data_IF_282768269288
#
_entry.id   IF_282768269288
#
_cell.length_a   1.000
_cell.length_b   1.000
_cell.length_c   1.000
_cell.angle_alpha   90.00
_cell.angle_beta   90.00
_cell.angle_gamma   90.00
#
_symmetry.space_group_name_H-M   'P 1'
#
loop_
_entity.id
_entity.type
_entity.pdbx_description
1 polymer ?
2 non-polymer ?
3 non-polymer ?
4 non-polymer ?
5 non-polymer ?
6 water ?
#
# COMPACT_ATOMS: atom_id res chain seq x y z
N UNK A 4 10.70 -6.10 29.38
CA UNK A 4 10.92 -7.42 28.78
C UNK A 4 10.98 -7.33 27.24
N UNK A 5 12.04 -7.88 26.63
CA UNK A 5 12.22 -7.87 25.18
C UNK A 5 11.16 -8.75 24.45
N UNK A 6 11.04 -8.52 23.13
CA UNK A 6 10.11 -9.24 22.27
C UNK A 6 10.73 -9.56 20.93
N UNK A 7 10.43 -10.73 20.40
CA UNK A 7 10.76 -11.12 19.04
C UNK A 7 9.55 -11.82 18.44
N UNK A 8 9.41 -11.78 17.12
CA UNK A 8 8.28 -12.39 16.44
C UNK A 8 8.71 -13.57 15.58
N UNK A 9 7.79 -14.53 15.36
CA UNK A 9 7.93 -15.65 14.41
C UNK A 9 6.73 -15.48 13.46
N UNK A 10 6.96 -15.47 12.16
CA UNK A 10 5.86 -15.34 11.21
C UNK A 10 5.89 -16.54 10.31
N UNK A 11 4.79 -17.29 10.24
CA UNK A 11 4.66 -18.46 9.38
C UNK A 11 4.30 -17.99 7.98
N UNK A 12 5.15 -18.30 6.98
CA UNK A 12 4.94 -17.79 5.62
C UNK A 12 5.43 -18.77 4.54
N UNK A 13 5.48 -20.08 4.86
CA UNK A 13 6.00 -21.12 3.93
C UNK A 13 4.99 -21.68 2.94
N UNK A 14 3.71 -21.44 3.20
CA UNK A 14 2.59 -21.93 2.39
C UNK A 14 2.64 -21.71 0.90
N UNK A 15 2.17 -22.69 0.13
CA UNK A 15 2.10 -22.65 -1.34
C UNK A 15 0.91 -21.79 -1.81
N UNK A 16 -0.20 -21.84 -1.08
CA UNK A 16 -1.44 -21.16 -1.45
C UNK A 16 -1.99 -21.69 -2.75
N UNK A 17 -2.12 -23.02 -2.85
CA UNK A 17 -2.59 -23.76 -4.00
C UNK A 17 -3.89 -23.15 -4.58
N UNK A 18 -4.87 -22.83 -3.70
CA UNK A 18 -6.19 -22.31 -4.04
C UNK A 18 -6.18 -20.84 -4.54
N UNK A 19 -5.00 -20.20 -4.54
CA UNK A 19 -4.84 -18.87 -5.16
C UNK A 19 -4.64 -19.11 -6.69
N UNK A 20 -4.26 -20.37 -7.09
CA UNK A 20 -3.97 -20.75 -8.50
C UNK A 20 -3.01 -19.71 -9.12
N UNK A 21 -1.86 -19.54 -8.46
CA UNK A 21 -0.87 -18.51 -8.77
C UNK A 21 0.53 -19.08 -8.77
N UNK A 22 1.45 -18.43 -9.51
CA UNK A 22 2.85 -18.78 -9.51
C UNK A 22 3.52 -18.17 -8.26
N UNK A 23 2.85 -17.23 -7.57
CA UNK A 23 3.42 -16.63 -6.37
C UNK A 23 3.17 -17.54 -5.16
N UNK A 24 4.05 -17.54 -4.13
CA UNK A 24 3.67 -18.25 -2.89
C UNK A 24 2.53 -17.45 -2.21
N UNK A 25 1.79 -18.10 -1.31
CA UNK A 25 0.59 -17.57 -0.61
C UNK A 25 0.68 -16.16 -0.04
N UNK A 26 1.72 -15.87 0.73
CA UNK A 26 1.80 -14.61 1.49
C UNK A 26 2.23 -13.38 0.69
N UNK A 27 2.66 -13.54 -0.57
CA UNK A 27 3.08 -12.43 -1.40
C UNK A 27 1.90 -11.69 -2.05
N UNK A 28 0.69 -12.30 -2.08
CA UNK A 28 -0.50 -11.62 -2.61
C UNK A 28 -0.73 -10.40 -1.72
N UNK A 29 -1.09 -9.30 -2.34
CA UNK A 29 -1.20 -8.03 -1.64
C UNK A 29 -2.57 -7.72 -1.04
N UNK A 30 -2.53 -6.90 0.03
CA UNK A 30 -3.64 -6.21 0.68
C UNK A 30 -3.21 -4.74 0.64
N UNK A 31 -4.05 -3.87 0.09
CA UNK A 31 -3.77 -2.44 -0.04
C UNK A 31 -2.38 -2.17 -0.65
N UNK A 32 -2.03 -2.89 -1.72
CA UNK A 32 -0.76 -2.69 -2.41
C UNK A 32 0.50 -3.27 -1.78
N UNK A 33 0.40 -3.91 -0.61
CA UNK A 33 1.62 -4.48 -0.06
C UNK A 33 1.39 -5.96 0.33
N UNK A 34 2.41 -6.85 0.17
CA UNK A 34 2.18 -8.29 0.46
C UNK A 34 1.56 -8.53 1.82
N UNK A 35 0.71 -9.56 1.92
CA UNK A 35 0.10 -9.93 3.21
C UNK A 35 1.16 -10.05 4.29
N UNK A 36 2.28 -10.75 3.99
CA UNK A 36 3.37 -10.96 4.96
C UNK A 36 4.02 -9.63 5.44
N UNK A 37 4.12 -8.64 4.53
CA UNK A 37 4.68 -7.31 4.83
C UNK A 37 3.85 -6.59 5.89
N UNK A 38 2.50 -6.74 5.85
CA UNK A 38 1.64 -6.16 6.86
C UNK A 38 2.04 -6.73 8.21
N UNK A 39 2.22 -8.05 8.28
CA UNK A 39 2.56 -8.76 9.52
C UNK A 39 3.96 -8.34 10.02
N UNK A 40 4.96 -8.28 9.12
CA UNK A 40 6.34 -7.81 9.42
C UNK A 40 6.27 -6.39 10.01
N UNK A 41 5.51 -5.48 9.36
CA UNK A 41 5.37 -4.10 9.84
C UNK A 41 4.70 -4.05 11.20
N UNK A 42 3.65 -4.87 11.43
CA UNK A 42 3.00 -4.94 12.75
C UNK A 42 4.02 -5.38 13.83
N UNK A 43 4.79 -6.46 13.55
CA UNK A 43 5.78 -7.01 14.47
C UNK A 43 6.86 -5.94 14.78
N UNK A 44 7.23 -5.15 13.76
CA UNK A 44 8.17 -4.06 13.91
C UNK A 44 7.58 -2.98 14.80
N UNK A 45 6.32 -2.52 14.52
CA UNK A 45 5.58 -1.51 15.33
C UNK A 45 5.48 -1.94 16.82
N UNK A 46 5.45 -3.26 17.09
CA UNK A 46 5.37 -3.80 18.44
C UNK A 46 6.68 -3.64 19.20
N UNK A 47 7.79 -3.50 18.48
CA UNK A 47 9.11 -3.36 19.07
C UNK A 47 9.93 -4.64 19.03
N UNK A 48 9.60 -5.56 18.09
CA UNK A 48 10.31 -6.82 17.97
C UNK A 48 11.79 -6.59 17.64
N UNK A 49 12.67 -7.19 18.44
CA UNK A 49 14.11 -7.13 18.25
C UNK A 49 14.43 -7.97 17.02
N UNK A 50 13.85 -9.20 16.96
CA UNK A 50 14.02 -10.10 15.83
C UNK A 50 12.67 -10.48 15.24
N UNK A 51 12.65 -10.77 13.94
CA UNK A 51 11.47 -11.23 13.23
C UNK A 51 11.94 -12.43 12.48
N UNK A 52 11.54 -13.61 12.95
CA UNK A 52 11.94 -14.87 12.34
C UNK A 52 10.92 -15.23 11.28
N UNK A 53 11.35 -15.21 10.02
CA UNK A 53 10.43 -15.49 8.92
C UNK A 53 10.57 -16.94 8.43
N UNK A 54 9.55 -17.78 8.71
CA UNK A 54 9.54 -19.15 8.21
C UNK A 54 9.04 -19.13 6.77
N UNK A 55 9.87 -19.52 5.82
CA UNK A 55 9.54 -19.54 4.41
C UNK A 55 9.92 -20.87 3.79
N UNK A 56 9.35 -21.16 2.62
CA UNK A 56 9.53 -22.44 1.95
C UNK A 56 9.17 -22.38 0.50
N UNK A 57 7.86 -22.54 0.17
CA UNK A 57 7.38 -22.42 -1.24
C UNK A 57 7.65 -21.05 -1.80
N UNK A 58 8.03 -21.01 -3.08
CA UNK A 58 8.35 -19.77 -3.79
C UNK A 58 9.44 -18.98 -3.10
N UNK A 59 10.42 -19.71 -2.56
CA UNK A 59 11.57 -19.18 -1.81
C UNK A 59 12.29 -18.05 -2.53
N UNK A 60 12.58 -18.22 -3.82
CA UNK A 60 13.29 -17.18 -4.60
C UNK A 60 12.46 -15.93 -4.74
N UNK A 61 11.13 -16.08 -4.93
CA UNK A 61 10.24 -14.92 -5.05
C UNK A 61 10.12 -14.21 -3.72
N UNK A 62 10.08 -14.99 -2.59
CA UNK A 62 10.02 -14.39 -1.26
C UNK A 62 11.25 -13.48 -1.07
N UNK A 63 12.44 -14.00 -1.44
CA UNK A 63 13.73 -13.28 -1.33
C UNK A 63 13.81 -12.02 -2.19
N UNK A 64 13.28 -12.05 -3.43
CA UNK A 64 13.26 -10.89 -4.34
C UNK A 64 12.22 -9.85 -3.90
N UNK A 65 11.02 -10.30 -3.55
CA UNK A 65 9.96 -9.38 -3.14
C UNK A 65 10.16 -8.77 -1.76
N UNK A 66 10.96 -9.43 -0.88
CA UNK A 66 11.13 -8.93 0.51
C UNK A 66 12.58 -8.72 0.86
N UNK A 67 13.46 -8.55 -0.17
CA UNK A 67 14.92 -8.33 -0.03
C UNK A 67 15.33 -7.35 1.06
N UNK A 68 14.57 -6.28 1.25
CA UNK A 68 14.92 -5.22 2.17
C UNK A 68 14.30 -5.34 3.57
N UNK A 69 13.55 -6.42 3.84
CA UNK A 69 12.94 -6.63 5.16
C UNK A 69 13.98 -7.08 6.17
N UNK A 70 13.97 -6.46 7.36
CA UNK A 70 14.88 -6.81 8.46
C UNK A 70 14.32 -8.02 9.20
N UNK A 71 14.43 -9.18 8.55
CA UNK A 71 13.95 -10.46 9.04
C UNK A 71 15.09 -11.50 9.02
N UNK A 72 14.93 -12.55 9.82
CA UNK A 72 15.81 -13.69 9.83
C UNK A 72 15.12 -14.72 8.93
N UNK A 73 15.78 -15.08 7.82
CA UNK A 73 15.29 -16.03 6.83
C UNK A 73 15.43 -17.45 7.29
N UNK A 74 14.32 -18.06 7.73
CA UNK A 74 14.34 -19.45 8.23
C UNK A 74 13.69 -20.37 7.18
N UNK A 75 14.52 -21.03 6.38
CA UNK A 75 14.08 -21.90 5.29
C UNK A 75 13.67 -23.23 5.78
N UNK A 76 12.38 -23.50 5.64
CA UNK A 76 11.77 -24.76 6.05
C UNK A 76 11.73 -25.66 4.83
N UNK A 77 12.33 -26.86 4.93
CA UNK A 77 12.36 -27.83 3.81
C UNK A 77 11.15 -28.75 3.78
N UNK A 78 10.58 -29.05 4.95
CA UNK A 78 9.42 -29.94 5.04
C UNK A 78 8.33 -29.35 5.91
N UNK A 79 7.08 -29.42 5.42
CA UNK A 79 5.90 -28.94 6.10
C UNK A 79 5.37 -30.08 6.99
N UNK A 80 5.72 -30.06 8.28
CA UNK A 80 5.33 -31.09 9.22
C UNK A 80 4.42 -30.53 10.34
N UNK A 81 3.81 -29.38 10.11
CA UNK A 81 2.92 -28.73 11.07
C UNK A 81 3.48 -27.45 11.62
N UNK A 82 2.61 -26.63 12.21
CA UNK A 82 2.94 -25.31 12.75
C UNK A 82 3.96 -25.35 13.89
N UNK A 83 3.97 -26.40 14.75
CA UNK A 83 4.97 -26.49 15.82
C UNK A 83 6.35 -26.75 15.23
N UNK A 84 6.42 -27.57 14.16
CA UNK A 84 7.69 -27.85 13.47
C UNK A 84 8.22 -26.54 12.82
N UNK A 85 7.32 -25.71 12.26
CA UNK A 85 7.66 -24.43 11.63
C UNK A 85 8.26 -23.48 12.66
N UNK A 86 7.57 -23.29 13.82
CA UNK A 86 8.04 -22.41 14.89
C UNK A 86 9.35 -22.96 15.49
N UNK A 87 9.49 -24.29 15.62
CA UNK A 87 10.71 -24.89 16.15
C UNK A 87 11.96 -24.61 15.31
N UNK A 88 11.78 -24.31 14.01
CA UNK A 88 12.88 -23.98 13.09
C UNK A 88 13.58 -22.68 13.54
N UNK A 89 12.81 -21.74 14.12
CA UNK A 89 13.30 -20.45 14.64
C UNK A 89 13.70 -20.53 16.11
N UNK A 90 13.18 -21.54 16.85
CA UNK A 90 13.46 -21.75 18.28
C UNK A 90 14.95 -21.66 18.69
N UNK A 91 15.96 -22.18 17.93
CA UNK A 91 17.35 -22.00 18.40
C UNK A 91 17.79 -20.53 18.53
N UNK A 92 17.05 -19.61 17.90
CA UNK A 92 17.35 -18.17 17.93
C UNK A 92 16.58 -17.38 18.98
N UNK A 93 15.71 -18.06 19.74
CA UNK A 93 14.92 -17.39 20.78
C UNK A 93 15.77 -17.13 22.01
N UNK A 94 15.64 -15.93 22.60
CA UNK A 94 16.36 -15.66 23.84
C UNK A 94 15.47 -16.21 24.93
N UNK A 95 16.05 -16.90 25.91
CA UNK A 95 15.30 -17.48 27.02
C UNK A 95 14.46 -16.43 27.75
N UNK A 96 14.99 -15.21 27.92
CA UNK A 96 14.35 -14.13 28.68
C UNK A 96 13.54 -13.15 27.82
N UNK A 97 13.31 -13.48 26.56
CA UNK A 97 12.49 -12.60 25.74
C UNK A 97 11.15 -13.26 25.49
N UNK A 98 10.15 -12.43 25.18
CA UNK A 98 8.83 -12.93 24.80
C UNK A 98 8.87 -13.20 23.31
N UNK A 99 8.14 -14.23 22.87
CA UNK A 99 8.01 -14.59 21.47
C UNK A 99 6.53 -14.57 21.12
N UNK A 100 6.16 -13.84 20.04
CA UNK A 100 4.80 -13.78 19.52
C UNK A 100 4.77 -14.55 18.20
N UNK A 101 3.79 -15.45 18.02
CA UNK A 101 3.63 -16.26 16.82
C UNK A 101 2.51 -15.67 16.00
N UNK A 102 2.83 -15.32 14.73
CA UNK A 102 1.94 -14.67 13.79
C UNK A 102 1.94 -15.41 12.46
N UNK A 103 0.94 -15.16 11.61
CA UNK A 103 0.74 -15.90 10.35
C UNK A 103 0.73 -14.96 9.15
N UNK A 104 1.57 -15.25 8.17
CA UNK A 104 1.76 -14.43 6.98
C UNK A 104 0.50 -14.25 6.14
N UNK A 105 -0.45 -15.21 6.27
CA UNK A 105 -1.72 -15.23 5.54
C UNK A 105 -2.90 -14.67 6.38
N UNK A 106 -2.62 -14.12 7.59
CA UNK A 106 -3.65 -13.49 8.43
C UNK A 106 -3.07 -12.09 8.65
N UNK A 107 -3.19 -11.19 7.65
CA UNK A 107 -2.47 -9.91 7.72
C UNK A 107 -3.05 -8.79 8.55
N UNK A 108 -4.32 -8.86 8.94
CA UNK A 108 -4.97 -7.74 9.60
C UNK A 108 -4.76 -7.68 11.11
N UNK A 109 -3.97 -8.59 11.69
CA UNK A 109 -3.66 -8.56 13.12
C UNK A 109 -3.13 -7.17 13.54
N UNK A 110 -3.69 -6.55 14.58
CA UNK A 110 -3.25 -5.21 14.95
C UNK A 110 -2.24 -5.21 16.10
N UNK A 111 -1.40 -4.16 16.13
CA UNK A 111 -0.40 -3.87 17.17
C UNK A 111 -1.12 -3.72 18.51
N UNK A 112 -2.29 -3.04 18.49
CA UNK A 112 -3.14 -2.82 19.67
C UNK A 112 -3.61 -4.16 20.28
N UNK A 113 -4.13 -5.08 19.43
CA UNK A 113 -4.54 -6.41 19.88
C UNK A 113 -3.34 -7.18 20.47
N UNK A 114 -2.20 -7.14 19.79
CA UNK A 114 -0.99 -7.85 20.22
C UNK A 114 -0.36 -7.30 21.48
N UNK A 115 -0.49 -5.97 21.73
CA UNK A 115 -0.01 -5.31 22.95
C UNK A 115 -0.81 -5.84 24.16
N UNK A 116 -2.14 -5.93 24.00
CA UNK A 116 -3.08 -6.47 24.99
C UNK A 116 -2.77 -7.95 25.26
N UNK A 117 -2.34 -8.69 24.22
CA UNK A 117 -1.99 -10.12 24.33
C UNK A 117 -0.70 -10.28 25.13
N UNK A 118 0.35 -9.50 24.81
CA UNK A 118 1.65 -9.56 25.48
C UNK A 118 1.50 -9.23 26.97
N UNK A 119 0.77 -8.14 27.27
CA UNK A 119 0.47 -7.63 28.63
C UNK A 119 -0.21 -8.67 29.54
N UNK A 120 -1.09 -9.49 28.97
CA UNK A 120 -1.83 -10.50 29.72
C UNK A 120 -1.00 -11.75 30.00
N UNK A 121 0.11 -11.97 29.26
CA UNK A 121 0.95 -13.14 29.41
C UNK A 121 1.49 -13.32 30.82
N UNK A 122 1.07 -14.40 31.53
CA UNK A 122 1.60 -14.64 32.89
C UNK A 122 3.01 -15.20 32.80
N UNK A 123 3.87 -14.89 33.80
CA UNK A 123 5.24 -15.39 33.84
C UNK A 123 5.30 -16.92 33.70
N UNK A 124 6.18 -17.42 32.79
CA UNK A 124 6.38 -18.84 32.47
C UNK A 124 5.14 -19.50 31.86
N UNK A 125 4.16 -18.68 31.47
CA UNK A 125 2.90 -19.13 30.88
C UNK A 125 2.69 -18.67 29.46
N UNK A 126 1.43 -18.78 29.00
CA UNK A 126 1.04 -18.45 27.64
C UNK A 126 -0.13 -17.49 27.65
N UNK A 127 -0.16 -16.57 26.67
CA UNK A 127 -1.30 -15.70 26.41
C UNK A 127 -1.77 -16.14 25.03
N UNK A 128 -3.00 -16.66 24.98
CA UNK A 128 -3.60 -17.17 23.77
C UNK A 128 -4.65 -16.20 23.28
N UNK A 129 -4.55 -15.83 21.97
CA UNK A 129 -5.50 -14.93 21.34
C UNK A 129 -6.68 -15.77 20.92
N UNK A 130 -7.86 -15.37 21.37
CA UNK A 130 -9.10 -16.08 21.08
C UNK A 130 -10.10 -15.12 20.43
N UNK A 131 -11.21 -15.65 19.92
CA UNK A 131 -12.23 -14.84 19.27
C UNK A 131 -13.58 -15.53 19.39
N UNK A 132 -14.66 -14.74 19.52
CA UNK A 132 -16.01 -15.29 19.62
C UNK A 132 -16.63 -15.35 18.23
N UNK A 133 -17.23 -16.48 17.90
CA UNK A 133 -17.88 -16.67 16.60
C UNK A 133 -19.33 -17.04 16.82
N UNK A 134 -20.27 -16.45 16.02
CA UNK A 134 -21.70 -16.77 16.13
C UNK A 134 -21.91 -18.22 15.73
N UNK A 135 -21.15 -18.67 14.72
CA UNK A 135 -21.09 -20.05 14.27
C UNK A 135 -19.62 -20.51 14.42
N UNK A 136 -19.27 -21.15 15.57
CA UNK A 136 -17.88 -21.59 15.78
C UNK A 136 -17.52 -22.95 15.14
N UNK A 137 -18.44 -23.58 14.36
CA UNK A 137 -18.28 -24.91 13.72
C UNK A 137 -16.94 -25.06 12.98
N UNK A 138 -16.22 -26.12 13.34
CA UNK A 138 -14.91 -26.41 12.75
C UNK A 138 -13.71 -25.89 13.54
N UNK A 139 -13.92 -24.90 14.43
CA UNK A 139 -12.83 -24.29 15.21
C UNK A 139 -12.66 -24.92 16.58
N UNK A 140 -11.43 -24.88 17.11
CA UNK A 140 -11.08 -25.41 18.42
C UNK A 140 -11.67 -24.55 19.53
N UNK A 141 -12.55 -25.14 20.35
CA UNK A 141 -13.26 -24.47 21.44
C UNK A 141 -12.39 -24.23 22.66
N UNK A 142 -12.47 -23.02 23.23
CA UNK A 142 -11.71 -22.64 24.43
C UNK A 142 -12.41 -23.17 25.67
N UNK A 143 -11.68 -24.01 26.45
CA UNK A 143 -12.18 -24.52 27.72
C UNK A 143 -11.47 -23.76 28.83
N UNK A 144 -12.24 -22.94 29.56
CA UNK A 144 -11.73 -22.19 30.69
C UNK A 144 -12.19 -22.87 31.99
N UNK A 145 -11.23 -23.17 32.87
CA UNK A 145 -11.51 -23.72 34.20
C UNK A 145 -10.67 -22.87 35.13
N UNK A 146 -11.34 -22.27 36.15
CA UNK A 146 -10.71 -21.37 37.14
C UNK A 146 -10.04 -20.16 36.46
N UNK A 147 -10.75 -19.58 35.47
CA UNK A 147 -10.31 -18.43 34.70
C UNK A 147 -9.25 -18.68 33.64
N UNK A 148 -8.52 -19.82 33.75
CA UNK A 148 -7.41 -20.25 32.87
C UNK A 148 -7.82 -21.27 31.78
N UNK A 149 -7.12 -21.24 30.60
CA UNK A 149 -7.39 -22.12 29.46
C UNK A 149 -6.78 -23.48 29.75
N UNK A 150 -7.64 -24.49 29.93
CA UNK A 150 -7.20 -25.85 30.22
C UNK A 150 -7.14 -26.74 28.96
N UNK A 151 -7.89 -26.36 27.90
CA UNK A 151 -7.92 -27.16 26.68
C UNK A 151 -8.48 -26.40 25.52
N UNK A 152 -8.08 -26.83 24.32
CA UNK A 152 -8.58 -26.36 23.03
C UNK A 152 -9.18 -27.65 22.49
N UNK A 153 -10.52 -27.73 22.55
CA UNK A 153 -11.24 -28.93 22.13
C UNK A 153 -11.64 -28.78 20.68
N UNK A 154 -11.14 -29.70 19.83
CA UNK A 154 -11.42 -29.69 18.39
C UNK A 154 -12.84 -30.14 18.09
N UNK A 155 -13.40 -29.63 16.99
CA UNK A 155 -14.76 -29.93 16.52
C UNK A 155 -15.13 -31.41 16.66
N UNK A 156 -14.32 -32.30 16.09
CA UNK A 156 -14.59 -33.76 16.11
C UNK A 156 -14.63 -34.41 17.50
N UNK A 157 -14.04 -33.79 18.54
CA UNK A 157 -13.97 -34.32 19.91
C UNK A 157 -14.97 -33.73 20.87
N UNK A 158 -15.43 -32.50 20.60
CA UNK A 158 -16.34 -31.75 21.45
C UNK A 158 -17.64 -32.48 21.77
N UNK A 159 -18.08 -32.39 23.02
CA UNK A 159 -19.38 -32.91 23.44
C UNK A 159 -20.41 -31.82 23.06
N UNK A 160 -21.71 -32.16 23.07
CA UNK A 160 -22.83 -31.29 22.68
C UNK A 160 -22.78 -29.90 23.31
N UNK A 161 -22.45 -29.86 24.61
CA UNK A 161 -22.32 -28.67 25.43
C UNK A 161 -21.11 -27.82 24.98
N UNK A 162 -19.98 -28.50 24.63
CA UNK A 162 -18.75 -27.83 24.17
C UNK A 162 -18.90 -27.25 22.77
N UNK A 163 -19.72 -27.88 21.90
CA UNK A 163 -19.97 -27.38 20.54
C UNK A 163 -20.67 -26.00 20.58
N UNK A 164 -21.39 -25.72 21.69
CA UNK A 164 -22.06 -24.43 21.91
C UNK A 164 -21.12 -23.31 22.42
N UNK A 165 -19.84 -23.63 22.75
CA UNK A 165 -18.85 -22.63 23.13
C UNK A 165 -18.57 -21.83 21.85
N UNK A 166 -18.68 -20.51 21.94
CA UNK A 166 -18.48 -19.59 20.81
C UNK A 166 -17.02 -19.11 20.74
N UNK A 167 -16.30 -19.16 21.88
CA UNK A 167 -14.90 -18.78 21.98
C UNK A 167 -14.00 -19.84 21.35
N UNK A 168 -13.24 -19.45 20.35
CA UNK A 168 -12.37 -20.34 19.59
C UNK A 168 -10.94 -19.86 19.56
N UNK A 169 -10.04 -20.81 19.27
CA UNK A 169 -8.60 -20.60 19.14
C UNK A 169 -8.28 -19.93 17.78
N UNK A 170 -7.35 -18.95 17.80
CA UNK A 170 -6.90 -18.22 16.59
C UNK A 170 -5.52 -18.67 16.07
N UNK A 171 -4.73 -19.31 16.94
CA UNK A 171 -3.36 -19.75 16.66
C UNK A 171 -2.33 -18.76 17.17
N UNK A 172 -2.75 -17.49 17.41
CA UNK A 172 -1.86 -16.44 17.87
C UNK A 172 -1.63 -16.59 19.36
N UNK A 173 -0.35 -16.62 19.74
CA UNK A 173 0.06 -16.83 21.12
C UNK A 173 1.37 -16.18 21.47
N UNK A 174 1.59 -15.95 22.78
CA UNK A 174 2.82 -15.38 23.33
C UNK A 174 3.29 -16.23 24.50
N UNK A 175 4.59 -16.51 24.54
CA UNK A 175 5.26 -17.19 25.64
C UNK A 175 6.73 -16.77 25.60
N UNK A 176 7.49 -17.03 26.66
CA UNK A 176 8.91 -16.70 26.67
C UNK A 176 9.71 -17.72 25.84
N UNK A 177 10.89 -17.33 25.37
CA UNK A 177 11.75 -18.16 24.55
C UNK A 177 12.12 -19.51 25.16
N UNK A 178 12.43 -19.55 26.49
CA UNK A 178 12.78 -20.80 27.16
C UNK A 178 11.61 -21.80 27.18
N UNK A 179 10.39 -21.29 27.46
CA UNK A 179 9.16 -22.09 27.49
C UNK A 179 8.86 -22.63 26.10
N UNK A 180 8.99 -21.79 25.03
CA UNK A 180 8.82 -22.26 23.65
C UNK A 180 9.78 -23.40 23.32
N UNK A 181 11.08 -23.22 23.57
CA UNK A 181 12.11 -24.23 23.30
C UNK A 181 11.78 -25.56 23.98
N UNK A 182 11.46 -25.49 25.27
CA UNK A 182 11.10 -26.62 26.13
C UNK A 182 9.85 -27.34 25.60
N UNK A 183 8.74 -26.63 25.39
CA UNK A 183 7.48 -27.25 24.98
C UNK A 183 7.49 -27.71 23.54
N UNK A 184 8.17 -26.99 22.61
CA UNK A 184 8.20 -27.44 21.20
C UNK A 184 8.89 -28.79 21.06
N UNK A 185 9.92 -29.08 21.87
CA UNK A 185 10.64 -30.36 21.85
C UNK A 185 9.75 -31.53 22.31
N UNK A 186 8.62 -31.21 22.98
CA UNK A 186 7.67 -32.17 23.54
C UNK A 186 6.42 -32.37 22.66
N UNK A 187 6.24 -31.59 21.56
CA UNK A 187 5.06 -31.76 20.71
C UNK A 187 5.20 -33.03 19.87
N UNK A 188 4.12 -33.82 19.81
CA UNK A 188 4.04 -35.04 19.02
C UNK A 188 3.18 -34.85 17.79
N UNK A 189 3.17 -35.87 16.92
CA UNK A 189 2.37 -35.82 15.69
C UNK A 189 1.35 -36.95 15.67
N UNK A 190 0.98 -37.49 16.85
CA UNK A 190 0.02 -38.58 16.89
C UNK A 190 -1.43 -38.08 16.78
N UNK A 191 -1.85 -37.83 15.55
CA UNK A 191 -3.18 -37.34 15.17
C UNK A 191 -3.46 -37.73 13.70
N UNK A 192 -4.71 -37.55 13.24
CA UNK A 192 -5.14 -37.93 11.88
C UNK A 192 -4.27 -37.34 10.77
N UNK A 193 -3.71 -36.13 10.98
CA UNK A 193 -2.89 -35.44 9.98
C UNK A 193 -1.41 -35.77 10.07
N UNK A 194 -1.00 -36.38 11.19
CA UNK A 194 0.40 -36.71 11.43
C UNK A 194 1.28 -35.47 11.49
N UNK A 195 0.72 -34.36 12.00
CA UNK A 195 1.45 -33.08 12.10
C UNK A 195 1.72 -32.66 13.52
N UNK A 196 2.77 -31.87 13.72
CA UNK A 196 3.12 -31.32 15.02
C UNK A 196 2.44 -29.95 15.10
N UNK A 197 1.36 -29.88 15.89
CA UNK A 197 0.56 -28.68 16.04
C UNK A 197 1.04 -27.79 17.16
N UNK A 198 1.17 -26.50 16.84
CA UNK A 198 1.51 -25.48 17.83
C UNK A 198 0.42 -25.43 18.94
N UNK A 199 -0.86 -25.73 18.57
CA UNK A 199 -2.04 -25.82 19.45
C UNK A 199 -1.73 -26.62 20.74
N UNK A 200 -0.92 -27.70 20.59
CA UNK A 200 -0.55 -28.63 21.67
C UNK A 200 0.22 -27.99 22.81
N UNK A 201 0.79 -26.80 22.59
CA UNK A 201 1.49 -26.07 23.63
C UNK A 201 0.59 -25.72 24.83
N UNK A 202 -0.73 -25.62 24.62
CA UNK A 202 -1.71 -25.29 25.68
C UNK A 202 -1.80 -26.46 26.64
N UNK A 203 -1.90 -27.68 26.09
CA UNK A 203 -1.94 -28.91 26.88
C UNK A 203 -0.59 -29.12 27.60
N UNK A 204 0.54 -28.84 26.93
CA UNK A 204 1.88 -29.00 27.54
C UNK A 204 2.14 -28.01 28.68
N UNK A 205 1.64 -26.77 28.53
CA UNK A 205 1.75 -25.73 29.56
C UNK A 205 0.96 -26.18 30.78
N UNK A 206 -0.24 -26.76 30.57
CA UNK A 206 -1.10 -27.24 31.65
C UNK A 206 -0.45 -28.40 32.39
N UNK A 207 0.24 -29.33 31.66
CA UNK A 207 1.00 -30.46 32.23
C UNK A 207 2.09 -29.97 33.16
N UNK A 208 2.67 -28.79 32.85
CA UNK A 208 3.75 -28.17 33.62
C UNK A 208 3.26 -27.23 34.71
N UNK A 209 1.93 -27.13 34.88
CA UNK A 209 1.29 -26.24 35.86
C UNK A 209 1.65 -24.76 35.60
N UNK A 210 1.55 -24.38 34.32
CA UNK A 210 1.80 -23.02 33.86
C UNK A 210 0.48 -22.53 33.35
N UNK A 211 0.13 -21.27 33.65
CA UNK A 211 -1.20 -20.82 33.25
C UNK A 211 -1.22 -20.28 31.84
N UNK A 212 -2.36 -20.53 31.20
CA UNK A 212 -2.69 -20.09 29.86
C UNK A 212 -3.86 -19.15 30.06
N UNK A 213 -3.66 -17.91 29.70
CA UNK A 213 -4.67 -16.86 29.79
C UNK A 213 -5.20 -16.57 28.38
N UNK A 214 -6.54 -16.45 28.22
CA UNK A 214 -7.19 -16.11 26.94
C UNK A 214 -7.32 -14.58 26.85
N UNK A 215 -7.13 -14.05 25.63
CA UNK A 215 -7.25 -12.61 25.30
C UNK A 215 -8.12 -12.54 24.05
N UNK A 216 -9.33 -11.97 24.15
CA UNK A 216 -10.23 -11.89 23.01
C UNK A 216 -9.80 -10.81 22.02
N UNK A 217 -9.75 -11.14 20.72
CA UNK A 217 -9.42 -10.16 19.67
C UNK A 217 -10.62 -9.21 19.51
N UNK A 218 -10.37 -7.94 19.18
CA UNK A 218 -11.47 -6.96 19.03
C UNK A 218 -12.35 -7.31 17.81
N UNK A 219 -11.72 -7.54 16.66
CA UNK A 219 -12.42 -7.93 15.44
C UNK A 219 -11.98 -9.29 14.97
N UNK A 220 -12.94 -10.09 14.47
CA UNK A 220 -12.73 -11.42 13.89
C UNK A 220 -11.78 -11.30 12.68
N UNK A 221 -11.94 -10.23 11.90
CA UNK A 221 -11.17 -9.99 10.68
C UNK A 221 -9.68 -9.88 10.92
N UNK A 222 -9.26 -9.61 12.17
CA UNK A 222 -7.85 -9.52 12.56
C UNK A 222 -7.18 -10.88 12.57
N UNK A 223 -7.98 -11.93 12.76
CA UNK A 223 -7.47 -13.30 12.88
C UNK A 223 -7.75 -14.14 11.65
N UNK A 224 -8.63 -13.64 10.73
CA UNK A 224 -9.00 -14.34 9.50
C UNK A 224 -7.79 -14.48 8.57
N UNK A 225 -7.63 -15.67 8.00
CA UNK A 225 -6.58 -15.96 7.04
C UNK A 225 -7.12 -16.03 5.63
N UNK A 226 -6.32 -15.70 4.62
CA UNK A 226 -6.83 -15.78 3.23
C UNK A 226 -6.22 -16.98 2.53
N UNK A 227 -7.07 -17.95 2.18
CA UNK A 227 -6.71 -19.21 1.52
C UNK A 227 -6.93 -19.17 0.02
N UNK A 228 -7.72 -18.20 -0.44
CA UNK A 228 -8.04 -17.98 -1.84
C UNK A 228 -8.23 -16.46 -2.09
N UNK A 229 -8.40 -16.03 -3.36
CA UNK A 229 -8.57 -14.61 -3.70
C UNK A 229 -9.94 -14.02 -3.31
N UNK A 230 -10.95 -14.87 -3.12
CA UNK A 230 -12.26 -14.40 -2.64
C UNK A 230 -12.13 -13.93 -1.18
N UNK A 231 -11.45 -14.72 -0.35
CA UNK A 231 -11.16 -14.42 1.06
C UNK A 231 -10.25 -13.22 1.16
N UNK A 232 -9.25 -13.14 0.25
CA UNK A 232 -8.31 -12.01 0.18
C UNK A 232 -9.09 -10.72 -0.13
N UNK A 233 -10.01 -10.76 -1.09
CA UNK A 233 -10.87 -9.62 -1.45
C UNK A 233 -11.74 -9.18 -0.25
N UNK A 234 -12.24 -10.13 0.57
CA UNK A 234 -13.02 -9.78 1.76
C UNK A 234 -12.12 -9.06 2.81
N UNK A 235 -10.86 -9.49 2.96
CA UNK A 235 -9.91 -8.82 3.90
C UNK A 235 -9.59 -7.39 3.37
N UNK A 236 -9.37 -7.28 2.04
CA UNK A 236 -9.14 -6.02 1.36
C UNK A 236 -10.26 -5.00 1.63
N UNK A 237 -11.52 -5.41 1.43
CA UNK A 237 -12.64 -4.50 1.63
C UNK A 237 -12.78 -4.08 3.11
N UNK A 238 -12.59 -5.02 4.05
CA UNK A 238 -12.61 -4.72 5.48
C UNK A 238 -11.51 -3.69 5.83
N UNK A 239 -10.26 -3.92 5.32
CA UNK A 239 -9.10 -3.05 5.54
C UNK A 239 -9.37 -1.65 4.94
N UNK A 240 -9.89 -1.60 3.71
CA UNK A 240 -10.24 -0.32 3.07
C UNK A 240 -11.29 0.43 3.84
N UNK A 241 -12.36 -0.24 4.29
CA UNK A 241 -13.42 0.38 5.08
C UNK A 241 -12.84 0.95 6.39
N UNK A 242 -11.95 0.19 7.04
CA UNK A 242 -11.32 0.64 8.30
C UNK A 242 -10.47 1.90 8.10
N UNK A 243 -9.67 1.95 7.01
CA UNK A 243 -8.81 3.09 6.67
C UNK A 243 -9.64 4.33 6.39
N UNK A 244 -10.71 4.18 5.61
CA UNK A 244 -11.64 5.23 5.23
C UNK A 244 -12.35 5.78 6.47
N UNK A 245 -12.81 4.90 7.36
CA UNK A 245 -13.51 5.27 8.63
C UNK A 245 -12.60 6.10 9.50
N UNK A 246 -11.30 5.71 9.62
CA UNK A 246 -10.31 6.46 10.39
C UNK A 246 -10.10 7.85 9.80
N UNK A 247 -9.99 7.94 8.46
CA UNK A 247 -9.79 9.22 7.80
C UNK A 247 -10.99 10.16 8.00
N UNK A 248 -12.20 9.61 7.89
CA UNK A 248 -13.45 10.34 8.13
C UNK A 248 -13.52 10.91 9.55
N UNK A 249 -13.11 10.12 10.55
CA UNK A 249 -13.09 10.56 11.96
C UNK A 249 -11.99 11.62 12.21
N UNK A 250 -10.95 11.65 11.36
CA UNK A 250 -9.89 12.65 11.40
C UNK A 250 -10.33 13.94 10.69
N UNK A 251 -11.45 13.90 9.98
CA UNK A 251 -11.98 15.07 9.28
C UNK A 251 -11.75 15.13 7.79
N UNK A 252 -11.41 14.00 7.15
CA UNK A 252 -11.28 13.99 5.68
C UNK A 252 -12.68 13.70 5.14
N UNK A 253 -13.21 14.57 4.27
CA UNK A 253 -14.54 14.34 3.68
C UNK A 253 -14.42 13.36 2.52
N UNK A 254 -14.65 12.07 2.81
CA UNK A 254 -14.64 11.04 1.77
C UNK A 254 -16.11 10.82 1.44
N UNK A 255 -16.55 11.29 0.28
CA UNK A 255 -17.94 11.22 -0.16
C UNK A 255 -18.55 9.83 -0.06
N UNK A 256 -17.78 8.79 -0.47
CA UNK A 256 -18.19 7.40 -0.33
C UNK A 256 -17.04 6.53 0.15
N UNK A 257 -17.04 6.15 1.45
CA UNK A 257 -15.96 5.29 1.96
C UNK A 257 -15.89 3.92 1.28
N UNK A 258 -16.98 3.46 0.65
CA UNK A 258 -16.99 2.18 -0.08
C UNK A 258 -16.36 2.31 -1.50
N UNK A 259 -16.07 3.57 -1.92
CA UNK A 259 -15.45 3.86 -3.22
C UNK A 259 -14.25 4.73 -3.02
N UNK A 260 -13.37 4.28 -2.14
CA UNK A 260 -12.13 4.97 -1.79
C UNK A 260 -11.08 3.91 -1.55
N UNK A 261 -9.88 4.08 -2.10
CA UNK A 261 -8.82 3.11 -1.84
C UNK A 261 -7.55 3.80 -1.45
N UNK A 262 -6.93 3.34 -0.36
CA UNK A 262 -5.65 3.85 0.13
C UNK A 262 -4.70 2.64 0.15
N UNK A 263 -3.64 2.74 -0.64
CA UNK A 263 -2.64 1.70 -0.83
C UNK A 263 -1.28 2.28 -0.51
N UNK A 264 -1.10 2.62 0.76
CA UNK A 264 0.12 3.27 1.24
C UNK A 264 -0.19 4.17 2.41
N UNK A 265 0.34 5.41 2.42
CA UNK A 265 0.11 6.36 3.52
C UNK A 265 -0.46 7.69 3.04
N UNK A 266 -1.34 8.27 3.85
CA UNK A 266 -1.94 9.55 3.51
C UNK A 266 -1.74 10.53 4.65
N UNK A 267 -1.09 11.65 4.37
CA UNK A 267 -0.93 12.73 5.31
C UNK A 267 -1.90 13.79 4.80
N UNK A 268 -2.72 14.36 5.70
CA UNK A 268 -3.69 15.35 5.22
C UNK A 268 -3.84 16.56 6.11
N UNK A 269 -4.30 17.67 5.54
CA UNK A 269 -4.63 18.83 6.33
C UNK A 269 -6.11 18.80 6.69
N UNK A 270 -6.69 19.98 6.96
CA UNK A 270 -8.12 20.11 7.30
C UNK A 270 -8.92 20.42 6.03
N UNK A 271 -10.22 20.11 6.07
CA UNK A 271 -11.19 20.41 4.99
C UNK A 271 -10.82 19.79 3.61
N UNK A 272 -10.21 18.61 3.66
CA UNK A 272 -9.89 17.86 2.45
C UNK A 272 -11.17 17.13 1.99
N UNK A 273 -11.45 17.21 0.70
CA UNK A 273 -12.63 16.58 0.08
C UNK A 273 -12.18 15.64 -0.98
N UNK A 274 -12.59 14.39 -0.84
CA UNK A 274 -12.25 13.30 -1.78
C UNK A 274 -13.53 12.71 -2.39
N UNK A 275 -13.74 12.90 -3.71
CA UNK A 275 -14.94 12.39 -4.37
C UNK A 275 -14.84 10.88 -4.61
N UNK A 276 -15.91 10.26 -5.08
CA UNK A 276 -15.98 8.81 -5.25
C UNK A 276 -14.96 8.31 -6.29
N UNK A 277 -14.45 7.09 -6.08
CA UNK A 277 -13.54 6.34 -6.94
C UNK A 277 -12.18 6.95 -7.05
N UNK A 278 -11.61 7.36 -5.94
CA UNK A 278 -10.25 7.89 -5.93
C UNK A 278 -9.35 6.78 -5.34
N UNK A 279 -8.12 6.67 -5.90
CA UNK A 279 -7.09 5.75 -5.45
C UNK A 279 -5.85 6.56 -5.05
N UNK A 280 -5.41 6.34 -3.81
CA UNK A 280 -4.23 6.99 -3.18
C UNK A 280 -3.18 5.89 -3.02
N UNK A 281 -2.02 6.02 -3.70
CA UNK A 281 -0.96 5.00 -3.66
C UNK A 281 0.36 5.55 -3.18
N UNK A 282 1.18 4.69 -2.58
CA UNK A 282 2.49 5.09 -2.05
C UNK A 282 2.31 6.10 -0.95
N UNK A 283 3.22 7.10 -0.90
CA UNK A 283 3.15 8.16 0.10
C UNK A 283 2.56 9.42 -0.48
N UNK A 284 1.42 9.81 0.04
CA UNK A 284 0.71 10.97 -0.46
C UNK A 284 0.51 11.96 0.68
N UNK A 285 0.73 13.24 0.38
CA UNK A 285 0.54 14.34 1.30
C UNK A 285 -0.36 15.38 0.65
N UNK A 286 -1.46 15.70 1.33
CA UNK A 286 -2.42 16.71 0.90
C UNK A 286 -2.45 17.82 1.93
N UNK A 287 -2.38 19.09 1.49
CA UNK A 287 -2.49 20.22 2.41
C UNK A 287 -3.94 20.51 2.75
N UNK A 288 -4.22 21.69 3.30
CA UNK A 288 -5.58 22.09 3.66
C UNK A 288 -6.43 22.44 2.45
N UNK A 289 -7.74 22.08 2.52
CA UNK A 289 -8.75 22.39 1.51
C UNK A 289 -8.41 21.83 0.12
N UNK A 290 -7.69 20.73 0.05
CA UNK A 290 -7.44 20.05 -1.22
C UNK A 290 -8.76 19.35 -1.61
N UNK A 291 -9.21 19.56 -2.85
CA UNK A 291 -10.41 18.90 -3.38
C UNK A 291 -9.98 17.96 -4.50
N UNK A 292 -10.34 16.68 -4.40
CA UNK A 292 -9.99 15.67 -5.40
C UNK A 292 -11.29 15.18 -6.03
N UNK A 293 -11.43 15.40 -7.34
CA UNK A 293 -12.64 15.04 -8.08
C UNK A 293 -12.75 13.56 -8.32
N UNK A 294 -13.85 13.13 -8.92
CA UNK A 294 -14.06 11.70 -9.17
C UNK A 294 -13.00 11.06 -10.09
N UNK A 295 -12.64 9.84 -9.78
CA UNK A 295 -11.76 9.01 -10.60
C UNK A 295 -10.29 9.36 -10.64
N UNK A 296 -9.79 10.13 -9.67
CA UNK A 296 -8.39 10.46 -9.72
C UNK A 296 -7.51 9.37 -9.16
N UNK A 297 -6.24 9.31 -9.62
CA UNK A 297 -5.24 8.38 -9.11
C UNK A 297 -4.03 9.21 -8.71
N UNK A 298 -3.69 9.20 -7.41
CA UNK A 298 -2.54 9.95 -6.89
C UNK A 298 -1.56 8.93 -6.34
N UNK A 299 -0.35 8.88 -6.91
CA UNK A 299 0.67 7.95 -6.45
C UNK A 299 1.93 8.71 -6.18
N UNK A 300 2.37 8.70 -4.91
CA UNK A 300 3.61 9.37 -4.48
C UNK A 300 3.66 10.84 -4.86
N UNK A 301 2.70 11.62 -4.38
CA UNK A 301 2.58 13.03 -4.70
C UNK A 301 2.47 13.88 -3.46
N UNK A 302 2.90 15.13 -3.57
CA UNK A 302 2.77 16.16 -2.55
C UNK A 302 1.88 17.25 -3.19
N UNK A 303 0.73 17.51 -2.56
CA UNK A 303 -0.24 18.49 -3.06
C UNK A 303 -0.38 19.59 -2.02
N UNK A 304 -0.09 20.83 -2.43
CA UNK A 304 -0.16 22.01 -1.57
C UNK A 304 -1.58 22.39 -1.17
N UNK A 305 -1.73 23.36 -0.24
CA UNK A 305 -3.04 23.83 0.21
C UNK A 305 -3.85 24.40 -0.95
N UNK A 306 -5.18 24.27 -0.87
CA UNK A 306 -6.13 24.90 -1.81
C UNK A 306 -6.01 24.44 -3.25
N UNK A 307 -5.44 23.27 -3.49
CA UNK A 307 -5.36 22.72 -4.84
C UNK A 307 -6.67 22.00 -5.12
N UNK A 308 -7.17 22.13 -6.34
CA UNK A 308 -8.32 21.38 -6.77
C UNK A 308 -7.86 20.50 -7.93
N UNK A 309 -8.10 19.19 -7.81
CA UNK A 309 -7.79 18.21 -8.86
C UNK A 309 -9.14 17.79 -9.42
N UNK A 310 -9.39 18.11 -10.68
CA UNK A 310 -10.65 17.84 -11.32
C UNK A 310 -10.72 16.41 -11.79
N UNK A 311 -11.92 15.87 -12.09
CA UNK A 311 -12.05 14.44 -12.43
C UNK A 311 -11.07 13.82 -13.44
N UNK A 312 -10.76 12.54 -13.23
CA UNK A 312 -9.98 11.68 -14.14
C UNK A 312 -8.59 12.21 -14.41
N UNK A 313 -7.88 12.57 -13.33
CA UNK A 313 -6.49 13.00 -13.37
C UNK A 313 -5.65 11.92 -12.72
N UNK A 314 -4.53 11.61 -13.36
CA UNK A 314 -3.57 10.58 -12.93
C UNK A 314 -2.26 11.29 -12.65
N UNK A 315 -1.81 11.27 -11.40
CA UNK A 315 -0.59 11.95 -10.95
C UNK A 315 0.32 10.93 -10.33
N UNK A 316 1.60 11.04 -10.62
CA UNK A 316 2.62 10.16 -10.06
C UNK A 316 3.95 10.85 -9.88
N UNK A 317 4.58 10.63 -8.71
CA UNK A 317 5.91 11.16 -8.37
C UNK A 317 6.01 12.63 -8.77
N UNK A 318 5.00 13.40 -8.35
CA UNK A 318 4.85 14.81 -8.69
C UNK A 318 4.60 15.68 -7.50
N UNK A 319 4.91 16.98 -7.62
CA UNK A 319 4.70 18.01 -6.60
C UNK A 319 3.81 19.09 -7.18
N UNK A 320 2.75 19.48 -6.44
CA UNK A 320 1.80 20.50 -6.86
C UNK A 320 1.74 21.61 -5.79
N UNK A 321 2.09 22.83 -6.21
CA UNK A 321 2.12 24.01 -5.34
C UNK A 321 0.73 24.49 -4.99
N UNK A 322 0.64 25.36 -3.98
CA UNK A 322 -0.65 25.84 -3.48
C UNK A 322 -1.49 26.57 -4.49
N UNK A 323 -2.82 26.37 -4.41
CA UNK A 323 -3.79 27.02 -5.31
C UNK A 323 -3.63 26.61 -6.78
N UNK A 324 -2.87 25.54 -7.09
CA UNK A 324 -2.78 25.05 -8.47
C UNK A 324 -4.13 24.43 -8.85
N UNK A 325 -4.43 24.34 -10.15
CA UNK A 325 -5.68 23.75 -10.62
C UNK A 325 -5.30 22.73 -11.68
N UNK A 326 -5.67 21.47 -11.44
CA UNK A 326 -5.32 20.36 -12.33
C UNK A 326 -6.59 19.70 -12.82
N UNK A 327 -6.58 19.26 -14.07
CA UNK A 327 -7.67 18.48 -14.63
C UNK A 327 -8.82 19.30 -15.16
N UNK A 328 -9.87 18.63 -15.65
CA UNK A 328 -10.03 17.16 -15.72
C UNK A 328 -9.13 16.54 -16.79
N UNK A 329 -8.94 15.21 -16.72
CA UNK A 329 -8.16 14.45 -17.71
C UNK A 329 -6.72 14.93 -17.85
N UNK A 330 -6.08 15.35 -16.76
CA UNK A 330 -4.64 15.74 -16.81
C UNK A 330 -3.77 14.53 -16.38
N UNK A 331 -2.55 14.49 -16.91
CA UNK A 331 -1.63 13.42 -16.60
C UNK A 331 -0.31 13.98 -16.13
N UNK A 332 0.01 13.75 -14.86
CA UNK A 332 1.29 14.18 -14.33
C UNK A 332 2.11 12.92 -14.17
N UNK A 333 3.21 12.86 -14.91
CA UNK A 333 4.12 11.73 -14.89
C UNK A 333 5.27 12.04 -13.94
N UNK A 334 6.12 11.03 -13.54
CA UNK A 334 7.22 11.34 -12.61
C UNK A 334 8.07 12.57 -12.94
N UNK A 335 8.38 13.34 -11.90
CA UNK A 335 9.20 14.53 -11.99
C UNK A 335 8.44 15.79 -12.36
N UNK A 336 7.11 15.73 -12.48
CA UNK A 336 6.31 16.94 -12.81
C UNK A 336 6.29 17.79 -11.54
N UNK A 337 6.74 19.03 -11.64
CA UNK A 337 6.76 19.92 -10.47
C UNK A 337 6.04 21.18 -10.85
N UNK A 338 4.84 21.32 -10.32
CA UNK A 338 4.03 22.50 -10.59
C UNK A 338 4.15 23.44 -9.45
N UNK A 339 4.51 24.70 -9.75
CA UNK A 339 4.63 25.75 -8.75
C UNK A 339 3.22 26.22 -8.36
N UNK A 340 3.14 27.08 -7.35
CA UNK A 340 1.88 27.63 -6.88
C UNK A 340 1.12 28.31 -8.03
N UNK A 341 -0.22 28.30 -7.94
CA UNK A 341 -1.13 29.00 -8.85
C UNK A 341 -1.00 28.69 -10.34
N UNK A 342 -0.53 27.50 -10.67
CA UNK A 342 -0.39 27.00 -12.05
C UNK A 342 -1.69 26.34 -12.47
N UNK A 343 -1.87 26.13 -13.79
CA UNK A 343 -3.10 25.54 -14.35
C UNK A 343 -2.73 24.49 -15.37
N UNK A 344 -3.21 23.26 -15.18
CA UNK A 344 -2.96 22.13 -16.09
C UNK A 344 -4.35 21.57 -16.46
N UNK A 345 -4.67 21.53 -17.76
CA UNK A 345 -5.99 21.18 -18.27
C UNK A 345 -6.14 19.83 -18.92
N UNK A 346 -7.26 19.64 -19.62
CA UNK A 346 -7.62 18.37 -20.21
C UNK A 346 -6.73 17.95 -21.34
N UNK A 347 -6.42 16.66 -21.34
CA UNK A 347 -5.63 15.99 -22.39
C UNK A 347 -4.23 16.62 -22.43
N UNK A 348 -3.67 16.93 -21.25
CA UNK A 348 -2.35 17.48 -21.04
C UNK A 348 -1.50 16.48 -20.27
N UNK A 349 -0.26 16.27 -20.77
CA UNK A 349 0.71 15.36 -20.18
C UNK A 349 1.98 16.12 -19.85
N UNK A 350 2.37 16.09 -18.57
CA UNK A 350 3.58 16.74 -18.06
C UNK A 350 4.48 15.64 -17.53
N UNK A 351 5.71 15.59 -18.04
CA UNK A 351 6.71 14.61 -17.66
C UNK A 351 8.03 15.26 -17.33
N UNK A 352 8.58 14.96 -16.16
CA UNK A 352 9.92 15.43 -15.74
C UNK A 352 10.18 16.88 -16.21
N UNK A 353 9.33 17.78 -15.76
CA UNK A 353 9.34 19.18 -16.10
C UNK A 353 8.93 20.00 -14.92
N UNK A 354 9.50 21.21 -14.80
CA UNK A 354 9.12 22.17 -13.77
C UNK A 354 8.30 23.25 -14.49
N UNK A 355 7.19 23.69 -13.88
CA UNK A 355 6.29 24.70 -14.46
C UNK A 355 6.17 25.79 -13.40
N UNK A 356 6.58 27.00 -13.76
CA UNK A 356 6.62 28.13 -12.86
C UNK A 356 5.28 28.73 -12.51
N UNK A 357 5.28 29.55 -11.46
CA UNK A 357 4.12 30.20 -10.84
C UNK A 357 3.23 30.92 -11.82
N UNK A 358 1.95 30.57 -11.79
CA UNK A 358 0.92 31.20 -12.62
C UNK A 358 0.87 30.78 -14.06
N UNK A 359 1.80 29.89 -14.49
CA UNK A 359 1.84 29.39 -15.86
C UNK A 359 0.64 28.49 -16.17
N UNK A 360 0.21 28.48 -17.44
CA UNK A 360 -0.93 27.68 -17.83
C UNK A 360 -0.63 26.79 -19.01
N UNK A 361 -1.11 25.53 -18.91
CA UNK A 361 -0.91 24.49 -19.93
C UNK A 361 -2.27 23.81 -19.92
N UNK A 362 -3.22 24.40 -20.62
CA UNK A 362 -4.61 24.01 -20.48
C UNK A 362 -5.23 23.07 -21.53
N UNK A 363 -4.52 22.69 -22.61
CA UNK A 363 -5.16 21.78 -23.59
C UNK A 363 -4.22 21.07 -24.50
N UNK A 364 -4.45 19.76 -24.67
CA UNK A 364 -3.89 18.91 -25.73
C UNK A 364 -2.39 19.10 -26.00
N UNK A 365 -1.62 19.05 -24.94
CA UNK A 365 -0.19 19.37 -24.92
C UNK A 365 0.61 18.28 -24.26
N UNK A 366 1.84 18.11 -24.74
CA UNK A 366 2.84 17.25 -24.14
C UNK A 366 3.98 18.15 -23.76
N UNK A 367 4.34 18.20 -22.45
CA UNK A 367 5.54 18.92 -21.99
C UNK A 367 6.44 17.87 -21.31
N UNK A 368 7.59 17.60 -21.90
CA UNK A 368 8.53 16.61 -21.37
C UNK A 368 9.93 17.17 -21.26
N UNK A 369 10.66 16.83 -20.17
CA UNK A 369 12.07 17.26 -19.92
C UNK A 369 12.24 18.75 -20.12
N UNK A 370 11.35 19.53 -19.52
CA UNK A 370 11.39 20.95 -19.69
C UNK A 370 11.43 21.73 -18.39
N UNK A 371 11.85 23.00 -18.49
CA UNK A 371 11.77 23.95 -17.41
C UNK A 371 10.98 25.11 -17.96
N UNK A 372 9.82 25.41 -17.39
CA UNK A 372 8.98 26.51 -17.82
C UNK A 372 8.95 27.53 -16.68
N UNK A 373 9.21 28.79 -16.98
CA UNK A 373 9.22 29.83 -15.96
C UNK A 373 7.85 30.26 -15.47
N UNK A 374 7.79 31.41 -14.83
CA UNK A 374 6.56 31.97 -14.29
C UNK A 374 5.72 32.73 -15.34
N UNK A 375 4.41 32.70 -15.18
CA UNK A 375 3.39 33.41 -15.98
C UNK A 375 3.49 33.17 -17.47
N UNK A 376 3.76 31.91 -17.85
CA UNK A 376 3.82 31.50 -19.25
C UNK A 376 2.46 31.04 -19.68
N UNK A 377 2.18 31.17 -20.97
CA UNK A 377 0.93 30.73 -21.59
C UNK A 377 1.29 29.66 -22.62
N UNK A 378 1.06 28.39 -22.31
CA UNK A 378 1.42 27.31 -23.25
C UNK A 378 0.15 26.94 -24.00
N UNK A 379 0.05 27.37 -25.26
CA UNK A 379 -1.13 27.13 -26.09
C UNK A 379 -1.52 25.69 -26.31
N UNK A 380 -2.79 25.45 -26.67
CA UNK A 380 -3.32 24.12 -26.99
C UNK A 380 -2.49 23.50 -28.11
N UNK A 381 -2.24 22.19 -28.06
CA UNK A 381 -1.52 21.49 -29.10
C UNK A 381 -0.02 21.65 -29.11
N UNK A 382 0.53 22.35 -28.12
CA UNK A 382 1.98 22.54 -28.05
C UNK A 382 2.65 21.22 -27.66
N UNK A 383 3.78 20.89 -28.29
CA UNK A 383 4.49 19.65 -27.99
C UNK A 383 5.98 19.97 -27.89
N UNK A 384 6.65 19.46 -26.84
CA UNK A 384 8.09 19.54 -26.75
C UNK A 384 8.54 18.21 -27.39
N UNK A 385 9.52 18.22 -28.30
CA UNK A 385 10.01 16.97 -28.92
C UNK A 385 11.52 16.99 -29.10
N UNK A 386 12.06 15.89 -29.63
CA UNK A 386 13.49 15.71 -29.90
C UNK A 386 13.71 15.29 -31.34
N UNK A 387 14.96 15.42 -31.80
CA UNK A 387 15.40 14.90 -33.09
C UNK A 387 15.51 13.37 -32.93
N UNK A 388 15.49 12.63 -34.05
CA UNK A 388 15.65 11.18 -34.06
C UNK A 388 17.10 10.82 -33.61
N UNK A 389 17.22 9.86 -32.69
CA UNK A 389 18.52 9.42 -32.19
C UNK A 389 19.04 10.23 -31.03
N UNK A 390 18.27 11.27 -30.61
CA UNK A 390 18.58 12.13 -29.47
C UNK A 390 18.45 11.37 -28.14
N UNK A 391 18.91 12.00 -27.05
CA UNK A 391 18.87 11.37 -25.75
C UNK A 391 18.03 12.20 -24.80
N UNK A 392 16.76 12.44 -25.19
CA UNK A 392 15.81 13.22 -24.39
C UNK A 392 16.43 14.55 -23.89
N UNK A 393 16.60 15.51 -24.80
CA UNK A 393 17.18 16.79 -24.43
C UNK A 393 16.10 17.74 -23.85
N UNK A 394 16.59 18.80 -23.23
CA UNK A 394 15.75 19.75 -22.50
C UNK A 394 15.27 20.95 -23.31
N UNK A 395 14.06 21.38 -22.99
CA UNK A 395 13.43 22.60 -23.49
C UNK A 395 13.43 23.53 -22.28
N UNK A 396 14.04 24.71 -22.42
CA UNK A 396 14.13 25.69 -21.35
C UNK A 396 13.34 26.93 -21.78
N UNK A 397 12.23 27.19 -21.10
CA UNK A 397 11.35 28.35 -21.39
C UNK A 397 11.45 29.29 -20.18
N UNK A 398 11.73 30.56 -20.44
CA UNK A 398 11.86 31.58 -19.41
C UNK A 398 10.53 32.02 -18.82
N UNK A 399 10.51 33.23 -18.26
CA UNK A 399 9.32 33.82 -17.63
C UNK A 399 8.55 34.63 -18.65
N UNK A 400 7.22 34.72 -18.49
CA UNK A 400 6.33 35.56 -19.31
C UNK A 400 6.42 35.29 -20.82
N UNK A 401 6.54 34.02 -21.18
CA UNK A 401 6.63 33.63 -22.57
C UNK A 401 5.22 33.22 -23.04
N UNK A 402 4.84 33.63 -24.25
CA UNK A 402 3.61 33.16 -24.87
C UNK A 402 4.04 32.12 -25.96
N UNK A 403 3.48 30.91 -25.93
CA UNK A 403 3.79 29.90 -26.95
C UNK A 403 2.45 29.61 -27.63
N UNK A 404 2.33 30.04 -28.89
CA UNK A 404 1.12 29.90 -29.68
C UNK A 404 0.76 28.46 -29.93
N UNK A 405 -0.51 28.23 -30.09
CA UNK A 405 -1.13 26.93 -30.27
C UNK A 405 -0.50 26.10 -31.38
N UNK A 406 -0.35 24.79 -31.14
CA UNK A 406 0.18 23.83 -32.13
C UNK A 406 1.62 24.14 -32.58
N UNK A 407 2.45 24.61 -31.64
CA UNK A 407 3.87 24.86 -31.85
C UNK A 407 4.66 23.64 -31.36
N UNK A 408 5.68 23.25 -32.13
CA UNK A 408 6.57 22.16 -31.72
C UNK A 408 7.85 22.81 -31.23
N UNK A 409 8.27 22.47 -30.01
CA UNK A 409 9.52 22.97 -29.43
C UNK A 409 10.52 21.82 -29.53
N UNK A 410 11.55 22.00 -30.37
CA UNK A 410 12.53 20.94 -30.67
C UNK A 410 13.74 21.09 -29.80
N UNK A 411 13.80 20.24 -28.77
CA UNK A 411 14.90 20.22 -27.81
C UNK A 411 16.18 19.71 -28.50
N UNK A 412 17.39 20.16 -28.10
CA UNK A 412 17.70 21.14 -27.05
C UNK A 412 17.44 22.56 -27.52
N UNK A 413 16.62 23.32 -26.77
CA UNK A 413 16.28 24.68 -27.20
C UNK A 413 15.97 25.55 -25.99
N UNK A 414 16.27 26.84 -26.10
CA UNK A 414 16.00 27.83 -25.06
C UNK A 414 15.12 28.94 -25.57
N UNK A 415 14.10 29.30 -24.81
CA UNK A 415 13.22 30.43 -25.13
C UNK A 415 13.35 31.41 -23.96
N UNK A 416 13.95 32.58 -24.20
CA UNK A 416 14.21 33.57 -23.15
C UNK A 416 12.96 34.35 -22.69
N UNK A 417 13.08 35.07 -21.56
CA UNK A 417 12.03 35.87 -20.94
C UNK A 417 11.27 36.77 -21.90
N UNK A 418 9.95 36.81 -21.78
CA UNK A 418 9.07 37.70 -22.53
C UNK A 418 8.95 37.47 -24.02
N UNK A 419 9.53 36.37 -24.53
CA UNK A 419 9.44 35.98 -25.94
C UNK A 419 7.99 35.61 -26.31
N UNK A 420 7.63 35.80 -27.59
CA UNK A 420 6.30 35.49 -28.09
C UNK A 420 6.44 34.59 -29.27
N UNK A 421 5.74 33.48 -29.26
CA UNK A 421 5.78 32.55 -30.39
C UNK A 421 4.40 32.42 -30.99
N UNK A 422 4.29 32.70 -32.30
CA UNK A 422 3.05 32.58 -33.05
C UNK A 422 2.59 31.14 -33.17
N UNK A 423 1.30 30.96 -33.45
CA UNK A 423 0.68 29.64 -33.62
C UNK A 423 1.29 28.87 -34.84
N UNK A 424 1.32 27.54 -34.76
CA UNK A 424 1.82 26.69 -35.83
C UNK A 424 3.31 26.82 -36.15
N UNK A 425 4.13 27.21 -35.18
CA UNK A 425 5.57 27.39 -35.39
C UNK A 425 6.40 26.10 -35.09
N UNK A 426 7.56 25.92 -35.73
CA UNK A 426 8.51 24.83 -35.43
C UNK A 426 9.76 25.54 -34.85
N UNK A 427 9.99 25.41 -33.54
CA UNK A 427 11.12 26.08 -32.88
C UNK A 427 12.29 25.12 -32.75
N UNK A 428 13.40 25.43 -33.45
CA UNK A 428 14.65 24.64 -33.44
C UNK A 428 15.82 25.50 -32.91
N UNK A 429 15.75 26.80 -33.13
CA UNK A 429 16.81 27.73 -32.70
C UNK A 429 16.36 28.48 -31.46
N UNK A 430 17.31 28.81 -30.58
CA UNK A 430 17.07 29.58 -29.35
C UNK A 430 16.35 30.89 -29.66
N UNK A 431 15.42 31.26 -28.79
CA UNK A 431 14.62 32.49 -28.95
C UNK A 431 15.10 33.47 -27.89
N UNK A 432 15.47 34.67 -28.33
CA UNK A 432 16.01 35.71 -27.44
C UNK A 432 14.95 36.41 -26.62
N UNK A 433 15.40 37.23 -25.65
CA UNK A 433 14.54 37.98 -24.76
C UNK A 433 13.71 38.95 -25.56
N UNK A 434 12.38 38.94 -25.35
CA UNK A 434 11.43 39.82 -26.07
C UNK A 434 11.42 39.57 -27.59
N UNK A 435 11.86 38.39 -28.03
CA UNK A 435 11.86 38.08 -29.44
C UNK A 435 10.49 37.52 -29.84
N UNK A 436 9.92 38.09 -30.90
CA UNK A 436 8.65 37.62 -31.45
C UNK A 436 9.01 36.75 -32.65
N UNK A 437 8.54 35.49 -32.63
CA UNK A 437 8.80 34.53 -33.71
C UNK A 437 7.46 34.10 -34.25
N UNK A 438 7.19 34.45 -35.51
CA UNK A 438 5.94 34.10 -36.19
C UNK A 438 6.24 33.38 -37.50
N UNK A 439 5.41 32.39 -37.86
CA UNK A 439 5.61 31.60 -39.06
C UNK A 439 5.07 32.34 -40.28
N UNK A 440 5.87 32.32 -41.37
CA UNK A 440 5.49 32.89 -42.65
C UNK A 440 4.82 31.76 -43.46
N UNK A 441 3.50 31.82 -43.61
CA UNK A 441 2.81 30.77 -44.36
C UNK A 441 2.63 31.16 -45.83
N UNK A 442 2.70 30.15 -46.68
CA UNK A 442 2.40 30.30 -48.10
C UNK A 442 1.15 29.45 -48.27
N UNK A 443 0.12 30.03 -48.89
CA UNK A 443 -1.16 29.34 -49.10
C UNK A 443 -1.67 29.51 -50.51
N UNK A 444 -2.30 28.46 -51.04
CA UNK A 444 -2.96 28.52 -52.33
C UNK A 444 -4.47 28.69 -52.05
N UNK A 445 -5.05 29.72 -52.66
CA UNK A 445 -6.47 30.07 -52.54
C UNK A 445 -7.13 29.82 -53.88
N UNK A 446 -8.14 28.94 -53.90
CA UNK A 446 -8.87 28.57 -55.11
C UNK A 446 -10.35 28.92 -54.90
N UNK A 447 -10.83 29.89 -55.67
CA UNK A 447 -12.20 30.39 -55.60
C UNK A 447 -13.15 29.49 -56.36
N UNK A 448 -14.40 29.45 -55.93
CA UNK A 448 -15.41 28.64 -56.61
C UNK A 448 -15.13 27.15 -56.53
N UNK A 449 -14.51 26.71 -55.43
CA UNK A 449 -14.26 25.30 -55.21
C UNK A 449 -15.52 24.71 -54.58
N UNK A 450 -16.27 23.97 -55.39
CA UNK A 450 -17.51 23.33 -54.97
C UNK A 450 -17.19 21.97 -54.36
N UNK A 451 -17.52 21.78 -53.06
CA UNK A 451 -17.23 20.54 -52.32
C UNK A 451 -18.02 19.32 -52.88
N UNK A 452 -17.48 18.08 -52.70
CA UNK A 452 -18.19 16.92 -53.24
C UNK A 452 -19.31 16.43 -52.32
N UNK A 453 -20.34 17.29 -52.15
CA UNK A 453 -21.48 17.06 -51.27
C UNK A 453 -22.82 17.16 -52.01
#
# INVERSE_FOLDING_TARGET
MTKKALSAVILAAGKGTRMYSDLPKVLHTIAGKPMVKHVIDTAHQLGSENIHLIYGHGGDLMRTHLANEQVNWVLQTEQLGTAHAVQQAAPFFKDNENIVVLYGDAPLITKETLEKLIEAKPENGIALLTVNLDNPTGYGRIIRENGNVVAIVEQKDANAEQLNIKEVNTGVMVSDGASFKKWLARVGNNNAQGEYYLTDLIALANQDNCQVVAVQATDVMEVEGANNRLQLAALERYFQNKQASKLLLEGVMIYDPARFDLRGTLEHGKDVEIDVNVIIEGNVKLGDRVKIGTGCVLKNVVIGNDVEIKPYSVLEDSIVGEKAAIGPFSRLRPGAELAAETHVGNFVEIKKSTVGKGSKVNHLTYVGDSEIGSNCNIGAGVITCNYDGANKFKTIIGDDVFVGSDTQLVAPVKVANGATIGAGTTITRDVGENELVITRVAQRHIQGWQRPIKKK
#
